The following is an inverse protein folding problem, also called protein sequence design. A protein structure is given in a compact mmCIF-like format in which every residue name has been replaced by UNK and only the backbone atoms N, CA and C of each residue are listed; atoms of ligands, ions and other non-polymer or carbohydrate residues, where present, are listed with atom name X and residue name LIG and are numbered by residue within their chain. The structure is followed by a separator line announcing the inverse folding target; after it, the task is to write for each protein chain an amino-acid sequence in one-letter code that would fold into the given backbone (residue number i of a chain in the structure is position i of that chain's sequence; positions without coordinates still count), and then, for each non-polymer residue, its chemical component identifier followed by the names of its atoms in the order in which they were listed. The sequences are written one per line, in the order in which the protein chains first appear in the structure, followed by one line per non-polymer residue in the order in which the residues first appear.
data_IF_911147006136
#
_entry.id   IF_911147006136
#
_cell.length_a   1.000
_cell.length_b   1.000
_cell.length_c   1.000
_cell.angle_alpha   90.00
_cell.angle_beta   90.00
_cell.angle_gamma   90.00
#
_symmetry.space_group_name_H-M   'P 1'
#
loop_
_entity.id
_entity.type
_entity.pdbx_description
1 polymer ?
2 water ?
#
# COMPACT_ATOMS: atom_id res chain seq x y z
N UNK A 5 7.83 -9.86 -14.92
CA UNK A 5 6.81 -8.80 -15.03
C UNK A 5 5.45 -9.34 -15.50
N UNK A 6 5.10 -10.54 -15.03
CA UNK A 6 3.84 -11.15 -15.41
C UNK A 6 3.08 -11.64 -14.19
N UNK A 7 2.04 -10.89 -13.80
CA UNK A 7 1.22 -11.22 -12.63
C UNK A 7 0.74 -12.69 -12.67
N UNK A 8 0.95 -13.40 -11.57
CA UNK A 8 0.57 -14.81 -11.49
C UNK A 8 -0.78 -15.03 -10.80
N UNK A 9 -0.94 -16.19 -10.16
CA UNK A 9 -2.17 -16.53 -9.46
C UNK A 9 -1.89 -17.44 -8.27
N UNK A 10 -1.26 -16.91 -7.21
CA UNK A 10 -0.91 -17.65 -6.00
C UNK A 10 -2.19 -17.93 -5.25
N UNK A 11 -3.30 -17.71 -5.94
CA UNK A 11 -4.62 -17.96 -5.39
C UNK A 11 -4.64 -19.19 -4.47
N UNK A 12 -3.80 -20.20 -4.76
CA UNK A 12 -3.81 -21.37 -3.87
C UNK A 12 -3.13 -21.09 -2.52
N UNK A 13 -1.83 -20.83 -2.57
CA UNK A 13 -1.03 -20.54 -1.37
C UNK A 13 -1.80 -19.67 -0.38
N UNK A 14 -2.54 -18.69 -0.90
CA UNK A 14 -3.28 -17.75 -0.07
C UNK A 14 -4.65 -18.16 0.43
N UNK A 15 -5.39 -18.95 -0.33
CA UNK A 15 -6.69 -19.37 0.17
C UNK A 15 -6.47 -20.49 1.18
N UNK A 16 -5.32 -21.16 1.05
CA UNK A 16 -4.95 -22.23 1.96
C UNK A 16 -4.65 -21.59 3.32
N UNK A 17 -3.78 -20.59 3.32
CA UNK A 17 -3.41 -19.87 4.54
C UNK A 17 -4.59 -19.09 5.13
N UNK A 18 -5.53 -18.68 4.30
CA UNK A 18 -6.68 -17.94 4.81
C UNK A 18 -7.51 -18.85 5.70
N UNK A 19 -7.74 -20.09 5.24
CA UNK A 19 -8.53 -21.04 6.03
C UNK A 19 -7.83 -21.39 7.32
N UNK A 20 -6.51 -21.57 7.26
CA UNK A 20 -5.77 -21.91 8.45
C UNK A 20 -5.96 -20.83 9.50
N UNK A 21 -5.71 -19.58 9.14
CA UNK A 21 -5.88 -18.48 10.10
C UNK A 21 -7.25 -18.51 10.77
N UNK A 22 -8.32 -18.58 9.97
CA UNK A 22 -9.66 -18.61 10.53
C UNK A 22 -9.83 -19.76 11.52
N UNK A 23 -9.22 -20.91 11.22
CA UNK A 23 -9.27 -22.08 12.11
C UNK A 23 -8.47 -21.84 13.37
N UNK A 24 -7.25 -21.34 13.20
CA UNK A 24 -6.35 -21.04 14.30
C UNK A 24 -6.96 -19.99 15.21
N UNK A 25 -7.64 -19.04 14.58
CA UNK A 25 -8.33 -17.97 15.27
C UNK A 25 -9.21 -18.60 16.36
N UNK A 26 -10.00 -19.60 15.96
CA UNK A 26 -10.89 -20.26 16.88
C UNK A 26 -10.15 -21.20 17.82
N UNK A 27 -9.03 -21.74 17.37
CA UNK A 27 -8.24 -22.62 18.21
C UNK A 27 -7.79 -21.78 19.39
N UNK A 28 -7.33 -20.57 19.10
CA UNK A 28 -6.85 -19.66 20.13
C UNK A 28 -7.97 -19.23 21.10
N UNK A 29 -9.20 -19.11 20.60
CA UNK A 29 -10.31 -18.72 21.48
C UNK A 29 -10.59 -19.78 22.53
N UNK A 30 -10.61 -21.04 22.09
CA UNK A 30 -10.88 -22.16 22.98
C UNK A 30 -9.67 -22.47 23.84
N UNK A 31 -8.49 -21.98 23.44
CA UNK A 31 -7.28 -22.23 24.19
C UNK A 31 -7.11 -21.27 25.35
N UNK A 32 -7.48 -20.02 25.14
CA UNK A 32 -7.39 -19.02 26.20
C UNK A 32 -8.30 -19.46 27.34
N UNK A 33 -9.40 -20.15 26.99
CA UNK A 33 -10.38 -20.65 27.95
C UNK A 33 -9.86 -21.92 28.60
N UNK A 34 -9.51 -22.89 27.77
CA UNK A 34 -8.99 -24.17 28.23
C UNK A 34 -7.80 -23.96 29.16
N UNK A 35 -6.96 -22.97 28.85
CA UNK A 35 -5.80 -22.72 29.70
C UNK A 35 -6.22 -22.15 31.04
N UNK A 36 -6.89 -20.99 31.02
CA UNK A 36 -7.34 -20.35 32.26
C UNK A 36 -8.02 -21.35 33.17
N UNK A 37 -8.80 -22.25 32.58
CA UNK A 37 -9.49 -23.26 33.35
C UNK A 37 -8.49 -24.13 34.11
N UNK A 38 -7.51 -24.69 33.39
CA UNK A 38 -6.46 -25.51 34.00
C UNK A 38 -5.71 -24.81 35.11
N UNK A 39 -5.48 -23.51 34.94
CA UNK A 39 -4.76 -22.72 35.93
C UNK A 39 -5.54 -22.59 37.23
N UNK A 40 -6.86 -22.52 37.14
CA UNK A 40 -7.67 -22.39 38.35
C UNK A 40 -7.94 -23.76 38.99
N UNK A 41 -7.61 -24.82 38.27
CA UNK A 41 -7.80 -26.17 38.77
C UNK A 41 -6.48 -26.78 39.19
N UNK A 42 -5.50 -25.92 39.46
CA UNK A 42 -4.20 -26.37 39.90
C UNK A 42 -4.09 -26.40 41.41
N UNK A 43 -3.77 -27.57 41.97
CA UNK A 43 -3.64 -27.72 43.42
C UNK A 43 -2.50 -26.85 43.95
N UNK A 44 -2.76 -26.03 44.98
CA UNK A 44 -1.71 -25.17 45.54
C UNK A 44 -0.47 -26.01 45.74
N UNK A 45 0.62 -25.62 45.07
CA UNK A 45 1.90 -26.32 45.09
C UNK A 45 1.77 -27.60 44.26
N UNK A 46 2.14 -27.48 42.99
CA UNK A 46 2.06 -28.56 42.03
C UNK A 46 2.79 -29.83 42.46
N UNK A 47 2.16 -30.94 42.18
CA UNK A 47 2.74 -32.28 42.36
C UNK A 47 3.45 -32.72 41.09
N UNK A 48 2.85 -33.71 40.45
CA UNK A 48 3.33 -34.24 39.17
C UNK A 48 2.15 -34.52 38.25
N UNK A 49 1.39 -35.54 38.62
CA UNK A 49 0.12 -35.89 37.97
C UNK A 49 -0.84 -34.70 38.03
N UNK A 50 -0.34 -33.68 38.65
CA UNK A 50 -1.04 -32.41 38.59
C UNK A 50 -0.74 -31.76 37.23
N UNK A 51 0.45 -32.03 36.69
CA UNK A 51 0.95 -31.25 35.58
C UNK A 51 0.80 -31.92 34.23
N UNK A 52 0.22 -33.11 34.21
CA UNK A 52 0.03 -33.83 32.96
C UNK A 52 -0.76 -32.97 31.96
N UNK A 53 -1.88 -32.37 32.41
CA UNK A 53 -2.70 -31.52 31.54
C UNK A 53 -1.99 -30.26 31.03
N UNK A 54 -1.08 -29.71 31.83
CA UNK A 54 -0.35 -28.52 31.40
C UNK A 54 0.71 -28.87 30.38
N UNK A 55 1.38 -30.00 30.58
CA UNK A 55 2.42 -30.45 29.65
C UNK A 55 1.84 -30.84 28.30
N UNK A 56 0.61 -31.33 28.30
CA UNK A 56 -0.05 -31.72 27.07
C UNK A 56 -0.41 -30.46 26.27
N UNK A 57 -0.79 -29.40 26.98
CA UNK A 57 -1.14 -28.12 26.35
C UNK A 57 0.12 -27.52 25.80
N UNK A 58 1.14 -27.38 26.65
CA UNK A 58 2.40 -26.84 26.20
C UNK A 58 2.82 -27.51 24.90
N UNK A 59 2.62 -28.83 24.85
CA UNK A 59 2.95 -29.63 23.67
C UNK A 59 2.19 -29.15 22.44
N UNK A 60 0.88 -29.01 22.59
CA UNK A 60 0.05 -28.56 21.50
C UNK A 60 0.43 -27.14 21.09
N UNK A 61 0.74 -26.29 22.06
CA UNK A 61 1.14 -24.93 21.75
C UNK A 61 2.39 -24.88 20.89
N UNK A 62 3.42 -25.66 21.28
CA UNK A 62 4.66 -25.69 20.51
C UNK A 62 4.43 -26.15 19.07
N UNK A 63 3.61 -27.18 18.92
CA UNK A 63 3.30 -27.68 17.61
C UNK A 63 2.60 -26.59 16.80
N UNK A 64 1.62 -25.94 17.43
CA UNK A 64 0.86 -24.91 16.75
C UNK A 64 1.74 -23.74 16.35
N UNK A 65 2.61 -23.34 17.27
CA UNK A 65 3.53 -22.26 17.00
C UNK A 65 4.31 -22.55 15.73
N UNK A 66 4.78 -23.78 15.60
CA UNK A 66 5.55 -24.16 14.43
C UNK A 66 4.79 -23.99 13.13
N UNK A 67 3.52 -24.39 13.12
CA UNK A 67 2.71 -24.25 11.93
C UNK A 67 2.72 -22.78 11.54
N UNK A 68 2.46 -21.93 12.52
CA UNK A 68 2.45 -20.50 12.31
C UNK A 68 3.73 -20.01 11.65
N UNK A 69 4.87 -20.57 12.04
CA UNK A 69 6.16 -20.20 11.44
C UNK A 69 6.23 -20.60 9.96
N UNK A 70 5.80 -21.83 9.68
CA UNK A 70 5.80 -22.36 8.32
C UNK A 70 4.91 -21.48 7.44
N UNK A 71 3.79 -21.05 8.00
CA UNK A 71 2.86 -20.18 7.29
C UNK A 71 3.56 -18.87 6.96
N UNK A 72 4.15 -18.25 7.98
CA UNK A 72 4.84 -16.99 7.78
C UNK A 72 5.89 -17.09 6.68
N UNK A 73 6.77 -18.09 6.81
CA UNK A 73 7.81 -18.28 5.82
C UNK A 73 7.19 -18.39 4.44
N UNK A 74 6.14 -19.20 4.34
CA UNK A 74 5.45 -19.39 3.07
C UNK A 74 4.98 -18.04 2.54
N UNK A 75 4.34 -17.24 3.41
CA UNK A 75 3.87 -15.93 2.99
C UNK A 75 5.06 -15.08 2.54
N UNK A 76 6.11 -15.05 3.35
CA UNK A 76 7.30 -14.26 3.02
C UNK A 76 7.99 -14.69 1.73
N UNK A 77 7.93 -15.98 1.42
CA UNK A 77 8.55 -16.50 0.21
C UNK A 77 7.72 -16.09 -0.99
N UNK A 78 6.41 -15.98 -0.80
CA UNK A 78 5.52 -15.61 -1.89
C UNK A 78 5.65 -14.15 -2.35
N UNK A 79 5.81 -13.21 -1.41
CA UNK A 79 5.96 -11.80 -1.78
C UNK A 79 7.27 -11.58 -2.50
N UNK A 80 8.30 -12.21 -1.97
CA UNK A 80 9.64 -12.10 -2.51
C UNK A 80 9.84 -12.84 -3.82
N UNK A 81 9.00 -13.84 -4.10
CA UNK A 81 9.17 -14.62 -5.32
C UNK A 81 8.11 -14.61 -6.40
N UNK A 82 6.94 -14.05 -6.12
CA UNK A 82 5.88 -14.02 -7.11
C UNK A 82 5.36 -12.60 -7.30
N UNK A 83 4.97 -12.27 -8.52
CA UNK A 83 4.39 -10.95 -8.79
C UNK A 83 2.92 -11.18 -8.57
N UNK A 84 2.38 -10.55 -7.55
CA UNK A 84 0.99 -10.73 -7.21
C UNK A 84 0.06 -9.69 -7.80
N UNK A 85 -1.14 -10.11 -8.17
CA UNK A 85 -2.11 -9.18 -8.72
C UNK A 85 -2.69 -8.41 -7.54
N UNK A 86 -3.21 -7.19 -7.78
CA UNK A 86 -3.78 -6.33 -6.73
C UNK A 86 -4.53 -7.05 -5.60
N UNK A 87 -5.42 -7.97 -5.95
CA UNK A 87 -6.18 -8.67 -4.92
C UNK A 87 -5.30 -9.57 -4.06
N UNK A 88 -4.57 -10.48 -4.70
CA UNK A 88 -3.67 -11.39 -3.99
C UNK A 88 -2.70 -10.59 -3.15
N UNK A 89 -2.28 -9.44 -3.68
CA UNK A 89 -1.36 -8.55 -2.99
C UNK A 89 -1.94 -8.01 -1.69
N UNK A 90 -3.14 -7.45 -1.80
CA UNK A 90 -3.82 -6.90 -0.63
C UNK A 90 -4.06 -7.98 0.42
N UNK A 91 -4.39 -9.18 -0.05
CA UNK A 91 -4.66 -10.30 0.85
C UNK A 91 -3.42 -10.72 1.61
N UNK A 92 -2.31 -10.83 0.88
CA UNK A 92 -1.05 -11.23 1.50
C UNK A 92 -0.75 -10.30 2.68
N UNK A 93 -0.83 -8.99 2.45
CA UNK A 93 -0.55 -8.00 3.49
C UNK A 93 -1.45 -8.16 4.70
N UNK A 94 -2.70 -8.57 4.46
CA UNK A 94 -3.67 -8.75 5.54
C UNK A 94 -3.38 -10.04 6.29
N UNK A 95 -3.14 -11.12 5.54
CA UNK A 95 -2.85 -12.41 6.16
C UNK A 95 -1.61 -12.34 7.04
N UNK A 96 -0.59 -11.66 6.54
CA UNK A 96 0.67 -11.50 7.25
C UNK A 96 0.44 -10.78 8.58
N UNK A 97 -0.33 -9.70 8.51
CA UNK A 97 -0.65 -8.91 9.69
C UNK A 97 -1.34 -9.72 10.77
N UNK A 98 -2.38 -10.45 10.40
CA UNK A 98 -3.11 -11.26 11.37
C UNK A 98 -2.33 -12.48 11.88
N UNK A 99 -1.51 -13.06 11.04
CA UNK A 99 -0.73 -14.20 11.48
C UNK A 99 0.24 -13.74 12.58
N UNK A 100 0.85 -12.56 12.38
CA UNK A 100 1.78 -12.04 13.37
C UNK A 100 1.09 -11.88 14.73
N UNK A 101 -0.14 -11.36 14.72
CA UNK A 101 -0.87 -11.17 15.95
C UNK A 101 -1.19 -12.51 16.60
N UNK A 102 -1.74 -13.45 15.82
CA UNK A 102 -2.05 -14.78 16.35
C UNK A 102 -0.80 -15.36 17.00
N UNK A 103 0.32 -15.25 16.30
CA UNK A 103 1.60 -15.74 16.81
C UNK A 103 1.97 -15.13 18.17
N UNK A 104 1.82 -13.81 18.32
CA UNK A 104 2.15 -13.16 19.58
C UNK A 104 1.24 -13.61 20.69
N UNK A 105 -0.05 -13.74 20.38
CA UNK A 105 -1.01 -14.18 21.37
C UNK A 105 -0.65 -15.58 21.87
N UNK A 106 -0.39 -16.49 20.94
CA UNK A 106 -0.01 -17.85 21.30
C UNK A 106 1.24 -17.81 22.18
N UNK A 107 2.15 -16.91 21.85
CA UNK A 107 3.40 -16.74 22.60
C UNK A 107 3.15 -16.34 24.06
N UNK A 108 2.30 -15.35 24.30
CA UNK A 108 2.00 -14.92 25.67
C UNK A 108 1.34 -16.05 26.47
N UNK A 109 0.62 -16.94 25.78
CA UNK A 109 -0.01 -18.07 26.43
C UNK A 109 1.02 -19.13 26.82
N UNK A 110 1.96 -19.39 25.92
CA UNK A 110 3.01 -20.37 26.18
C UNK A 110 3.94 -19.92 27.31
N UNK A 111 4.30 -18.64 27.33
CA UNK A 111 5.17 -18.12 28.39
C UNK A 111 4.52 -18.36 29.75
N UNK A 112 3.21 -18.13 29.82
CA UNK A 112 2.48 -18.30 31.07
C UNK A 112 2.47 -19.74 31.57
N UNK A 113 2.32 -20.68 30.65
CA UNK A 113 2.31 -22.09 31.01
C UNK A 113 3.74 -22.51 31.32
N UNK A 114 4.69 -21.92 30.62
CA UNK A 114 6.10 -22.23 30.84
C UNK A 114 6.62 -21.65 32.15
N UNK A 115 6.02 -20.54 32.60
CA UNK A 115 6.41 -19.88 33.85
C UNK A 115 6.19 -20.88 34.98
N UNK A 116 5.22 -21.75 34.79
CA UNK A 116 4.86 -22.77 35.76
C UNK A 116 5.73 -24.01 35.60
N UNK A 117 5.57 -24.70 34.48
CA UNK A 117 6.32 -25.91 34.21
C UNK A 117 7.83 -25.82 34.43
N UNK A 118 8.49 -24.85 33.81
CA UNK A 118 9.93 -24.70 33.98
C UNK A 118 10.33 -23.33 34.50
N UNK A 119 9.97 -23.02 35.75
CA UNK A 119 10.35 -21.70 36.31
C UNK A 119 11.85 -21.48 36.21
N UNK A 120 12.31 -20.33 36.71
CA UNK A 120 13.72 -19.96 36.64
C UNK A 120 13.95 -19.49 35.22
N UNK A 121 13.00 -19.81 34.35
CA UNK A 121 13.06 -19.40 32.96
C UNK A 121 12.18 -18.17 32.91
N UNK A 122 11.89 -17.63 34.08
CA UNK A 122 11.07 -16.44 34.19
C UNK A 122 11.89 -15.18 34.00
N UNK A 123 11.33 -14.06 34.44
CA UNK A 123 12.03 -12.79 34.28
C UNK A 123 11.50 -12.12 33.03
N UNK A 124 10.72 -12.87 32.27
CA UNK A 124 10.14 -12.35 31.04
C UNK A 124 9.17 -11.22 31.33
N UNK A 125 9.10 -10.84 32.59
CA UNK A 125 8.23 -9.76 33.05
C UNK A 125 6.75 -10.12 32.86
N UNK A 126 5.82 -9.14 32.96
CA UNK A 126 4.41 -9.50 32.78
C UNK A 126 4.03 -9.86 31.35
N UNK A 127 3.17 -10.86 31.18
CA UNK A 127 2.71 -11.26 29.85
C UNK A 127 1.73 -10.27 29.24
N UNK A 128 2.27 -9.22 28.62
CA UNK A 128 1.44 -8.21 27.98
C UNK A 128 2.09 -7.84 26.67
N UNK A 129 1.28 -7.43 25.69
CA UNK A 129 1.82 -7.04 24.42
C UNK A 129 0.92 -6.03 23.76
N UNK A 130 1.51 -5.01 23.13
CA UNK A 130 0.74 -4.01 22.42
C UNK A 130 0.94 -4.29 20.96
N UNK A 131 -0.15 -4.43 20.21
CA UNK A 131 -0.02 -4.70 18.79
C UNK A 131 -0.96 -3.82 17.99
N UNK A 132 -0.59 -3.58 16.74
CA UNK A 132 -1.41 -2.78 15.85
C UNK A 132 -2.39 -3.68 15.12
N UNK A 133 -3.65 -3.62 15.54
CA UNK A 133 -4.71 -4.42 14.94
C UNK A 133 -5.00 -3.92 13.53
N UNK A 134 -4.75 -2.63 13.29
CA UNK A 134 -4.97 -2.03 11.97
C UNK A 134 -4.33 -0.65 11.91
N UNK A 135 -3.82 -0.29 10.73
CA UNK A 135 -3.17 0.99 10.51
C UNK A 135 -3.39 1.46 9.07
N UNK A 136 -3.24 2.76 8.81
CA UNK A 136 -3.44 3.27 7.46
C UNK A 136 -2.11 3.46 6.74
N UNK A 137 -1.02 3.07 7.38
CA UNK A 137 0.30 3.22 6.78
C UNK A 137 0.62 1.96 5.96
N UNK A 138 1.48 2.09 4.94
CA UNK A 138 2.20 3.29 4.50
C UNK A 138 1.33 4.26 3.71
N UNK A 139 1.76 5.51 3.65
CA UNK A 139 1.04 6.55 2.93
C UNK A 139 1.71 7.89 3.16
N UNK A 140 1.57 8.80 2.20
CA UNK A 140 2.12 10.14 2.36
C UNK A 140 0.93 10.98 2.80
N UNK A 141 0.98 11.52 4.01
CA UNK A 141 -0.13 12.31 4.56
C UNK A 141 0.07 13.82 4.51
N UNK A 142 -1.02 14.54 4.21
CA UNK A 142 -0.99 15.99 4.13
C UNK A 142 -1.26 16.63 5.50
N UNK A 143 -0.31 17.45 5.94
CA UNK A 143 -0.39 18.14 7.22
C UNK A 143 -1.75 18.76 7.45
N UNK A 144 -2.40 18.36 8.53
CA UNK A 144 -3.72 18.90 8.81
C UNK A 144 -4.85 17.90 8.68
N UNK A 145 -4.57 16.71 8.17
CA UNK A 145 -5.64 15.72 8.08
C UNK A 145 -5.78 15.01 9.41
N UNK A 146 -6.97 14.49 9.69
CA UNK A 146 -7.18 13.75 10.92
C UNK A 146 -7.69 12.37 10.52
N UNK A 147 -7.16 11.34 11.17
CA UNK A 147 -7.53 9.95 10.89
C UNK A 147 -8.94 9.59 11.37
N UNK A 148 -9.56 8.65 10.66
CA UNK A 148 -10.89 8.19 11.04
C UNK A 148 -10.84 7.49 12.39
N UNK A 149 -12.01 7.24 12.97
CA UNK A 149 -12.06 6.60 14.28
C UNK A 149 -11.70 5.11 14.31
N UNK A 150 -11.62 4.46 13.15
CA UNK A 150 -11.28 3.04 13.13
C UNK A 150 -10.10 2.73 12.22
N UNK A 151 -9.34 3.76 11.87
CA UNK A 151 -8.19 3.61 10.99
C UNK A 151 -6.95 3.09 11.69
N UNK A 152 -6.71 3.57 12.90
CA UNK A 152 -5.52 3.17 13.65
C UNK A 152 -5.94 2.57 15.00
N UNK A 153 -5.96 1.24 15.06
CA UNK A 153 -6.36 0.54 16.28
C UNK A 153 -5.26 -0.28 16.93
N UNK A 154 -5.04 -0.05 18.22
CA UNK A 154 -4.05 -0.79 18.98
C UNK A 154 -4.78 -1.80 19.85
N UNK A 155 -4.28 -3.01 19.89
CA UNK A 155 -4.89 -4.05 20.68
C UNK A 155 -3.88 -4.54 21.71
N UNK A 156 -4.36 -4.82 22.92
CA UNK A 156 -3.52 -5.31 24.00
C UNK A 156 -3.73 -6.82 24.17
N UNK A 157 -2.64 -7.58 24.14
CA UNK A 157 -2.70 -9.02 24.30
C UNK A 157 -2.29 -9.42 25.71
N UNK A 158 -2.92 -10.47 26.22
CA UNK A 158 -2.64 -10.93 27.57
C UNK A 158 -2.63 -12.44 27.58
N UNK A 159 -2.28 -13.01 28.73
CA UNK A 159 -2.29 -14.45 28.86
C UNK A 159 -3.65 -14.80 29.41
N UNK A 160 -3.81 -16.01 29.92
CA UNK A 160 -5.10 -16.41 30.48
C UNK A 160 -5.41 -15.54 31.70
N UNK A 161 -4.45 -15.47 32.61
CA UNK A 161 -4.60 -14.68 33.83
C UNK A 161 -3.78 -13.42 33.69
N UNK A 162 -4.28 -12.33 34.25
CA UNK A 162 -3.61 -11.04 34.20
C UNK A 162 -3.09 -10.76 35.60
N UNK A 163 -1.78 -10.76 35.76
CA UNK A 163 -1.17 -10.51 37.06
C UNK A 163 -0.57 -9.12 37.10
N UNK A 164 -1.38 -8.14 36.70
CA UNK A 164 -0.94 -6.75 36.64
C UNK A 164 -2.10 -5.81 36.36
N UNK A 165 -1.84 -4.51 36.50
CA UNK A 165 -2.83 -3.47 36.21
C UNK A 165 -2.24 -2.50 35.21
N UNK A 166 -3.10 -1.81 34.47
CA UNK A 166 -2.60 -0.85 33.50
C UNK A 166 -2.87 0.56 34.02
N UNK A 167 -1.86 1.41 33.97
CA UNK A 167 -2.02 2.78 34.44
C UNK A 167 -2.08 3.73 33.26
N UNK A 168 -2.86 4.79 33.40
CA UNK A 168 -2.96 5.76 32.33
C UNK A 168 -3.42 5.17 31.02
N UNK A 169 -3.47 6.00 29.97
CA UNK A 169 -3.88 5.62 28.61
C UNK A 169 -2.72 5.14 27.75
N UNK A 170 -3.05 4.70 26.53
CA UNK A 170 -2.04 4.24 25.60
C UNK A 170 -1.54 5.48 24.86
N UNK A 171 -0.23 5.61 24.70
CA UNK A 171 0.30 6.78 24.01
C UNK A 171 1.04 6.55 22.70
N UNK A 172 0.77 7.42 21.74
CA UNK A 172 1.41 7.33 20.45
C UNK A 172 2.59 8.25 20.41
N UNK A 173 3.63 7.81 19.73
CA UNK A 173 4.83 8.62 19.63
C UNK A 173 5.42 8.52 18.25
N UNK A 174 5.64 9.66 17.61
CA UNK A 174 6.22 9.67 16.27
C UNK A 174 7.73 9.54 16.38
N UNK A 175 8.30 8.72 15.52
CA UNK A 175 9.74 8.46 15.52
C UNK A 175 10.39 8.62 14.14
N UNK A 176 11.55 9.27 14.11
CA UNK A 176 12.28 9.47 12.85
C UNK A 176 13.72 9.05 13.12
N UNK A 177 14.05 7.82 12.73
CA UNK A 177 15.39 7.29 12.94
C UNK A 177 16.48 7.84 12.03
N UNK A 178 16.26 9.04 11.51
CA UNK A 178 17.26 9.67 10.62
C UNK A 178 17.48 11.16 10.99
N UNK A 179 17.91 11.31 12.25
CA UNK A 179 17.60 12.51 13.04
C UNK A 179 18.51 13.63 12.61
N UNK A 180 19.02 14.43 13.51
CA UNK A 180 18.72 14.39 14.95
C UNK A 180 17.25 14.67 15.40
N UNK A 185 11.52 17.87 14.27
CA UNK A 185 10.95 19.16 14.78
C UNK A 185 11.41 19.43 16.21
N UNK A 186 10.97 20.58 16.77
CA UNK A 186 11.23 21.06 18.13
C UNK A 186 9.89 21.21 18.88
N UNK A 187 8.84 20.61 18.32
CA UNK A 187 7.50 20.68 18.92
C UNK A 187 6.70 19.37 18.79
N UNK A 188 5.39 19.45 19.06
CA UNK A 188 4.52 18.28 19.01
C UNK A 188 3.76 18.13 17.71
N UNK A 189 4.09 17.07 16.94
CA UNK A 189 3.49 16.73 15.65
C UNK A 189 2.13 16.05 15.72
N UNK A 190 1.76 15.56 16.89
CA UNK A 190 0.48 14.88 16.99
C UNK A 190 -0.49 15.47 17.99
N UNK A 191 -1.78 15.27 17.68
CA UNK A 191 -2.88 15.72 18.53
C UNK A 191 -3.76 14.49 18.76
N UNK A 192 -4.08 14.21 20.02
CA UNK A 192 -4.89 13.06 20.39
C UNK A 192 -4.11 11.75 20.37
N UNK A 193 -2.95 11.78 21.04
CA UNK A 193 -2.03 10.66 21.15
C UNK A 193 -2.36 9.75 22.32
N UNK A 194 -3.11 10.27 23.29
CA UNK A 194 -3.48 9.47 24.45
C UNK A 194 -4.94 9.05 24.38
N UNK A 195 -5.16 7.75 24.42
CA UNK A 195 -6.49 7.18 24.36
C UNK A 195 -6.72 6.16 25.45
N UNK A 196 -7.95 6.03 25.92
CA UNK A 196 -8.30 5.06 26.97
C UNK A 196 -8.56 3.72 26.27
N UNK A 197 -8.66 2.66 27.05
CA UNK A 197 -8.87 1.33 26.51
C UNK A 197 -10.27 0.74 26.61
N UNK A 198 -10.75 0.20 25.50
CA UNK A 198 -12.06 -0.43 25.45
C UNK A 198 -11.94 -1.78 26.16
N UNK A 199 -12.78 -2.01 27.19
CA UNK A 199 -12.84 -3.22 28.02
C UNK A 199 -13.20 -4.54 27.35
N UNK A 200 -14.23 -4.53 26.53
CA UNK A 200 -14.67 -5.76 25.87
C UNK A 200 -13.69 -6.28 24.84
N UNK A 201 -12.79 -5.41 24.38
CA UNK A 201 -11.84 -5.80 23.35
C UNK A 201 -10.42 -5.38 23.64
N UNK A 202 -10.21 -4.68 24.75
CA UNK A 202 -8.88 -4.18 25.13
C UNK A 202 -8.26 -3.47 23.95
N UNK A 203 -9.04 -2.58 23.32
CA UNK A 203 -8.54 -1.85 22.17
C UNK A 203 -8.58 -0.36 22.39
N UNK A 204 -7.71 0.34 21.67
CA UNK A 204 -7.60 1.77 21.74
C UNK A 204 -7.59 2.28 20.32
N UNK A 205 -8.53 3.15 19.98
CA UNK A 205 -8.59 3.71 18.64
C UNK A 205 -7.92 5.08 18.64
N UNK A 206 -7.13 5.35 17.61
CA UNK A 206 -6.42 6.62 17.55
C UNK A 206 -6.68 7.53 16.35
N UNK A 207 -7.68 8.42 16.45
CA UNK A 207 -7.99 9.33 15.35
C UNK A 207 -7.00 10.48 15.40
N UNK A 208 -5.78 10.21 14.99
CA UNK A 208 -4.71 11.20 15.01
C UNK A 208 -4.90 12.39 14.08
N UNK A 209 -4.39 13.53 14.54
CA UNK A 209 -4.45 14.76 13.78
C UNK A 209 -3.00 15.15 13.56
N UNK A 210 -2.55 15.13 12.31
CA UNK A 210 -1.18 15.47 12.00
C UNK A 210 -0.99 16.97 11.90
N UNK A 211 -0.25 17.51 12.86
CA UNK A 211 -0.01 18.93 12.97
C UNK A 211 1.29 19.41 12.34
N UNK A 212 2.18 18.51 11.94
CA UNK A 212 3.43 18.95 11.37
C UNK A 212 4.02 18.07 10.27
N UNK A 213 4.64 18.72 9.29
CA UNK A 213 5.27 18.00 8.20
C UNK A 213 6.47 17.27 8.75
N UNK A 214 6.97 16.31 8.00
CA UNK A 214 8.11 15.51 8.42
C UNK A 214 9.42 15.93 7.77
N UNK A 215 9.35 16.89 6.84
CA UNK A 215 10.55 17.33 6.13
C UNK A 215 11.05 16.13 5.35
N UNK A 216 10.20 15.63 4.46
CA UNK A 216 10.50 14.48 3.60
C UNK A 216 11.29 13.34 4.24
N UNK A 217 10.94 12.99 5.47
CA UNK A 217 11.61 11.89 6.15
C UNK A 217 10.62 10.82 6.58
N UNK A 218 10.92 9.57 6.29
CA UNK A 218 10.03 8.49 6.68
C UNK A 218 9.84 8.60 8.18
N UNK A 219 8.73 8.09 8.65
CA UNK A 219 8.41 8.18 10.05
C UNK A 219 7.59 6.98 10.45
N UNK A 220 7.63 6.61 11.74
CA UNK A 220 6.87 5.48 12.25
C UNK A 220 6.29 5.87 13.60
N UNK A 221 5.11 5.36 13.93
CA UNK A 221 4.52 5.65 15.24
C UNK A 221 4.83 4.48 16.17
N UNK A 222 5.02 4.79 17.46
CA UNK A 222 5.28 3.77 18.47
C UNK A 222 4.23 3.96 19.54
N UNK A 223 3.74 2.86 20.09
CA UNK A 223 2.72 2.96 21.12
C UNK A 223 3.24 2.33 22.38
N UNK A 224 2.77 2.82 23.51
CA UNK A 224 3.20 2.28 24.78
C UNK A 224 2.27 2.65 25.93
N UNK A 225 2.28 1.82 26.96
CA UNK A 225 1.46 2.03 28.15
C UNK A 225 2.23 1.54 29.35
N UNK A 226 1.82 1.99 30.53
CA UNK A 226 2.49 1.58 31.74
C UNK A 226 1.72 0.49 32.47
N UNK A 227 2.43 -0.56 32.81
CA UNK A 227 1.85 -1.69 33.52
C UNK A 227 2.41 -1.76 34.94
N UNK A 228 1.53 -1.85 35.92
CA UNK A 228 1.95 -1.96 37.30
C UNK A 228 1.78 -3.41 37.75
N UNK A 229 2.92 -4.03 38.04
CA UNK A 229 3.03 -5.40 38.49
C UNK A 229 2.29 -5.63 39.81
N UNK A 230 2.21 -6.88 40.22
CA UNK A 230 1.53 -7.24 41.45
C UNK A 230 2.41 -6.87 42.65
N UNK A 231 3.66 -6.51 42.38
CA UNK A 231 4.58 -6.13 43.43
C UNK A 231 4.86 -4.64 43.34
N UNK A 232 3.94 -3.92 42.73
CA UNK A 232 4.06 -2.48 42.55
C UNK A 232 5.26 -2.04 41.71
N UNK A 233 5.71 -2.92 40.83
CA UNK A 233 6.82 -2.57 39.96
C UNK A 233 6.22 -2.07 38.67
N UNK A 234 6.58 -0.86 38.26
CA UNK A 234 6.02 -0.30 37.04
C UNK A 234 6.94 -0.49 35.85
N UNK A 235 6.38 -1.06 34.80
CA UNK A 235 7.13 -1.32 33.57
C UNK A 235 6.37 -0.74 32.38
N UNK A 236 7.09 -0.21 31.40
CA UNK A 236 6.43 0.33 30.21
C UNK A 236 6.48 -0.73 29.13
N UNK A 237 5.34 -0.94 28.47
CA UNK A 237 5.25 -1.91 27.39
C UNK A 237 4.97 -1.14 26.12
N UNK A 238 5.82 -1.32 25.12
CA UNK A 238 5.67 -0.63 23.83
C UNK A 238 5.41 -1.61 22.72
N UNK A 239 4.93 -1.08 21.61
CA UNK A 239 4.63 -1.90 20.46
C UNK A 239 5.79 -1.78 19.50
N UNK A 240 5.82 -2.62 18.48
CA UNK A 240 6.89 -2.50 17.50
C UNK A 240 6.47 -1.27 16.71
N UNK A 241 7.32 -0.78 15.82
CA UNK A 241 6.99 0.41 15.04
C UNK A 241 5.95 0.13 13.95
N UNK A 242 5.16 1.14 13.61
CA UNK A 242 4.15 1.00 12.57
C UNK A 242 4.83 1.00 11.22
N UNK A 243 4.06 0.85 10.14
CA UNK A 243 4.65 0.90 8.82
C UNK A 243 5.10 2.33 8.66
N UNK A 244 6.12 2.57 7.84
CA UNK A 244 6.62 3.93 7.63
C UNK A 244 5.59 4.83 6.95
N UNK A 245 5.82 6.13 7.04
CA UNK A 245 4.94 7.11 6.41
C UNK A 245 5.57 8.49 6.49
N UNK A 246 5.06 9.44 5.72
CA UNK A 246 5.58 10.82 5.73
C UNK A 246 4.46 11.87 5.71
N UNK A 247 4.74 13.02 6.32
CA UNK A 247 3.78 14.11 6.36
C UNK A 247 4.32 15.27 5.53
N UNK A 248 3.56 15.73 4.55
CA UNK A 248 4.00 16.84 3.71
C UNK A 248 3.13 18.07 3.93
N UNK A 249 3.70 19.26 3.71
CA UNK A 249 2.97 20.50 3.89
C UNK A 249 2.49 21.15 2.59
N UNK A 250 2.91 20.63 1.45
CA UNK A 250 2.50 21.16 0.15
C UNK A 250 2.72 20.10 -0.93
N UNK A 251 1.85 20.05 -1.93
CA UNK A 251 1.97 19.08 -3.02
C UNK A 251 3.27 19.23 -3.79
N UNK A 252 4.23 19.94 -3.21
CA UNK A 252 5.53 20.14 -3.84
C UNK A 252 6.45 19.08 -3.29
N UNK A 253 6.12 18.63 -2.08
CA UNK A 253 6.92 17.64 -1.39
C UNK A 253 6.51 16.20 -1.71
N UNK A 254 5.31 16.03 -2.26
CA UNK A 254 4.81 14.69 -2.53
C UNK A 254 5.83 13.75 -3.13
N UNK A 255 6.42 14.12 -4.25
CA UNK A 255 7.41 13.26 -4.89
C UNK A 255 8.54 12.83 -3.99
N UNK A 256 9.33 13.81 -3.55
CA UNK A 256 10.47 13.53 -2.70
C UNK A 256 10.13 12.64 -1.54
N UNK A 257 9.04 12.96 -0.86
CA UNK A 257 8.59 12.18 0.28
C UNK A 257 8.16 10.79 -0.16
N UNK A 258 7.23 10.73 -1.10
CA UNK A 258 6.74 9.45 -1.62
C UNK A 258 7.88 8.56 -2.06
N UNK A 259 8.93 9.16 -2.60
CA UNK A 259 10.06 8.38 -3.06
C UNK A 259 10.77 7.77 -1.87
N UNK A 260 11.10 8.62 -0.90
CA UNK A 260 11.78 8.20 0.31
C UNK A 260 11.04 7.04 0.94
N UNK A 261 9.71 7.22 1.06
CA UNK A 261 8.83 6.23 1.65
C UNK A 261 8.86 4.92 0.87
N UNK A 262 8.78 5.00 -0.46
CA UNK A 262 8.78 3.81 -1.30
C UNK A 262 10.11 3.08 -1.24
N UNK A 263 11.20 3.83 -1.27
CA UNK A 263 12.52 3.22 -1.22
C UNK A 263 12.63 2.48 0.11
N UNK A 264 12.20 3.13 1.18
CA UNK A 264 12.27 2.54 2.50
C UNK A 264 11.42 1.30 2.63
N UNK A 265 10.16 1.41 2.22
CA UNK A 265 9.29 0.26 2.32
C UNK A 265 9.81 -0.86 1.42
N UNK A 266 10.29 -0.50 0.25
CA UNK A 266 10.76 -1.51 -0.70
C UNK A 266 12.01 -2.26 -0.23
N UNK A 267 13.07 -1.53 0.10
CA UNK A 267 14.33 -2.16 0.51
C UNK A 267 14.44 -2.42 1.99
N UNK A 268 14.00 -1.45 2.79
CA UNK A 268 14.07 -1.58 4.23
C UNK A 268 15.47 -1.98 4.68
N UNK A 269 16.36 -1.00 4.73
CA UNK A 269 17.72 -1.24 5.15
C UNK A 269 18.55 -2.21 4.33
N UNK A 270 18.06 -2.59 3.16
CA UNK A 270 18.82 -3.52 2.32
C UNK A 270 19.41 -2.85 1.10
N UNK A 271 20.35 -3.53 0.45
CA UNK A 271 20.98 -2.98 -0.73
C UNK A 271 20.37 -3.58 -1.98
N UNK A 272 20.01 -4.86 -1.89
CA UNK A 272 19.41 -5.53 -3.03
C UNK A 272 18.17 -6.29 -2.63
N UNK A 273 17.15 -6.21 -3.47
CA UNK A 273 15.88 -6.92 -3.23
C UNK A 273 15.51 -7.62 -4.53
N UNK A 274 14.51 -8.48 -4.49
CA UNK A 274 14.12 -9.19 -5.70
C UNK A 274 13.20 -8.31 -6.54
N UNK A 275 13.10 -8.60 -7.82
CA UNK A 275 12.24 -7.83 -8.70
C UNK A 275 10.83 -7.90 -8.14
N UNK A 276 10.35 -9.12 -7.89
CA UNK A 276 9.00 -9.29 -7.36
C UNK A 276 8.81 -8.44 -6.10
N UNK A 277 9.75 -8.53 -5.17
CA UNK A 277 9.69 -7.77 -3.92
C UNK A 277 9.51 -6.29 -4.24
N UNK A 278 10.24 -5.82 -5.25
CA UNK A 278 10.17 -4.43 -5.62
C UNK A 278 8.82 -4.00 -6.19
N UNK A 279 8.40 -4.58 -7.32
CA UNK A 279 7.14 -4.19 -7.91
C UNK A 279 5.93 -4.50 -7.04
N UNK A 280 6.02 -5.54 -6.22
CA UNK A 280 4.90 -5.82 -5.35
C UNK A 280 4.72 -4.58 -4.49
N UNK A 281 5.82 -4.00 -4.02
CA UNK A 281 5.77 -2.79 -3.20
C UNK A 281 5.32 -1.58 -4.02
N UNK A 282 5.90 -1.43 -5.19
CA UNK A 282 5.55 -0.33 -6.07
C UNK A 282 4.05 -0.39 -6.38
N UNK A 283 3.59 -1.56 -6.81
CA UNK A 283 2.19 -1.74 -7.13
C UNK A 283 1.33 -1.18 -6.01
N UNK A 284 1.65 -1.57 -4.78
CA UNK A 284 0.88 -1.12 -3.61
C UNK A 284 0.90 0.39 -3.46
N UNK A 285 2.08 0.98 -3.58
CA UNK A 285 2.22 2.42 -3.46
C UNK A 285 1.64 3.19 -4.65
N UNK A 286 1.56 2.55 -5.81
CA UNK A 286 1.00 3.19 -6.99
C UNK A 286 -0.51 3.35 -6.85
N UNK A 287 -1.17 2.36 -6.25
CA UNK A 287 -2.60 2.39 -6.07
C UNK A 287 -2.95 3.36 -4.97
N UNK A 288 -1.99 3.62 -4.09
CA UNK A 288 -2.21 4.56 -3.00
C UNK A 288 -2.10 5.97 -3.53
N UNK A 289 -1.16 6.16 -4.45
CA UNK A 289 -0.95 7.47 -5.02
C UNK A 289 -2.17 7.87 -5.84
N UNK A 290 -2.57 6.99 -6.76
CA UNK A 290 -3.71 7.25 -7.62
C UNK A 290 -5.03 7.10 -6.85
N UNK A 291 -4.91 6.93 -5.53
CA UNK A 291 -6.09 6.78 -4.68
C UNK A 291 -7.09 5.75 -5.19
N UNK A 292 -6.62 4.59 -5.63
CA UNK A 292 -7.51 3.56 -6.14
C UNK A 292 -7.78 2.51 -5.07
N UNK A 293 -8.83 1.72 -5.30
CA UNK A 293 -9.18 0.65 -4.38
C UNK A 293 -8.09 -0.39 -4.46
N UNK A 294 -7.55 -0.84 -3.31
CA UNK A 294 -6.49 -1.84 -3.26
C UNK A 294 -6.82 -3.22 -3.80
N UNK A 295 -8.06 -3.67 -3.61
CA UNK A 295 -8.45 -5.00 -4.09
C UNK A 295 -8.98 -5.02 -5.52
N UNK A 296 -9.90 -4.11 -5.81
CA UNK A 296 -10.46 -4.03 -7.15
C UNK A 296 -10.13 -2.66 -7.71
N UNK A 297 -8.87 -2.46 -8.14
CA UNK A 297 -8.43 -1.18 -8.69
C UNK A 297 -9.00 -0.96 -10.08
N UNK A 298 -9.37 0.27 -10.42
CA UNK A 298 -9.89 0.54 -11.76
C UNK A 298 -8.80 0.27 -12.79
N UNK A 299 -7.57 0.69 -12.49
CA UNK A 299 -6.44 0.46 -13.40
C UNK A 299 -5.11 0.42 -12.66
N UNK A 300 -4.60 -0.78 -12.38
CA UNK A 300 -3.33 -0.96 -11.67
C UNK A 300 -2.24 -1.08 -12.72
N UNK A 301 -0.99 -0.98 -12.29
CA UNK A 301 0.10 -1.13 -13.25
C UNK A 301 -0.12 -2.51 -13.87
N UNK A 302 -0.13 -2.58 -15.19
CA UNK A 302 -0.35 -3.81 -15.93
C UNK A 302 0.93 -4.59 -16.13
N UNK A 303 0.82 -5.72 -16.82
CA UNK A 303 1.98 -6.55 -17.11
C UNK A 303 2.90 -5.77 -18.05
N UNK A 304 2.28 -5.03 -18.96
CA UNK A 304 2.99 -4.21 -19.93
C UNK A 304 3.75 -3.12 -19.20
N UNK A 305 3.06 -2.37 -18.34
CA UNK A 305 3.70 -1.30 -17.60
C UNK A 305 4.93 -1.81 -16.85
N UNK A 306 4.75 -2.88 -16.10
CA UNK A 306 5.84 -3.45 -15.34
C UNK A 306 7.04 -3.76 -16.23
N UNK A 307 6.77 -4.39 -17.37
CA UNK A 307 7.86 -4.72 -18.27
C UNK A 307 8.54 -3.44 -18.75
N UNK A 308 7.73 -2.44 -19.11
CA UNK A 308 8.27 -1.16 -19.57
C UNK A 308 9.24 -0.65 -18.49
N UNK A 309 8.77 -0.63 -17.25
CA UNK A 309 9.58 -0.17 -16.13
C UNK A 309 10.85 -1.00 -16.02
N UNK A 310 10.67 -2.31 -15.94
CA UNK A 310 11.80 -3.23 -15.81
C UNK A 310 12.83 -3.12 -16.93
N UNK A 311 12.41 -2.68 -18.11
CA UNK A 311 13.31 -2.54 -19.24
C UNK A 311 14.03 -1.19 -19.28
N UNK A 312 13.30 -0.12 -19.00
CA UNK A 312 13.87 1.21 -19.07
C UNK A 312 14.64 1.69 -17.86
N UNK A 313 14.50 1.04 -16.71
CA UNK A 313 15.22 1.53 -15.53
C UNK A 313 16.06 0.48 -14.83
N UNK A 314 15.74 -0.78 -15.08
CA UNK A 314 16.47 -1.88 -14.47
C UNK A 314 17.02 -2.76 -15.57
N UNK A 315 18.24 -3.26 -15.37
CA UNK A 315 18.89 -4.08 -16.37
C UNK A 315 18.02 -5.19 -16.92
N UNK A 316 16.75 -5.20 -16.52
CA UNK A 316 15.83 -6.23 -16.97
C UNK A 316 16.21 -7.46 -16.15
N UNK A 317 16.92 -7.18 -15.07
CA UNK A 317 17.39 -8.20 -14.14
C UNK A 317 16.31 -8.60 -13.16
N UNK A 318 16.49 -9.76 -12.52
CA UNK A 318 15.52 -10.26 -11.56
C UNK A 318 15.98 -9.86 -10.15
N UNK A 319 16.93 -8.93 -10.09
CA UNK A 319 17.45 -8.44 -8.83
C UNK A 319 17.66 -6.95 -8.97
N UNK A 320 17.13 -6.19 -8.03
CA UNK A 320 17.23 -4.74 -8.05
C UNK A 320 18.11 -4.19 -6.94
N UNK A 321 18.99 -3.26 -7.32
CA UNK A 321 19.92 -2.64 -6.39
C UNK A 321 19.48 -1.24 -5.96
N UNK A 322 19.96 -0.83 -4.79
CA UNK A 322 19.66 0.46 -4.19
C UNK A 322 19.79 1.69 -5.10
N UNK A 323 20.94 1.88 -5.72
CA UNK A 323 21.15 3.05 -6.58
C UNK A 323 20.34 3.09 -7.86
N UNK A 324 19.91 1.94 -8.36
CA UNK A 324 19.12 1.93 -9.58
C UNK A 324 17.83 2.68 -9.32
N UNK A 325 17.43 2.71 -8.05
CA UNK A 325 16.20 3.36 -7.65
C UNK A 325 16.23 4.86 -7.92
N UNK A 326 17.29 5.51 -7.48
CA UNK A 326 17.44 6.95 -7.63
C UNK A 326 17.09 7.47 -9.04
N UNK A 327 17.58 6.80 -10.07
CA UNK A 327 17.28 7.22 -11.44
C UNK A 327 15.84 6.90 -11.79
N UNK A 328 15.39 5.72 -11.41
CA UNK A 328 14.02 5.30 -11.65
C UNK A 328 13.02 6.35 -11.17
N UNK A 329 13.19 6.80 -9.91
CA UNK A 329 12.29 7.78 -9.30
C UNK A 329 12.34 9.17 -9.89
N UNK A 330 13.50 9.55 -10.40
CA UNK A 330 13.67 10.86 -11.00
C UNK A 330 12.63 11.01 -12.10
N UNK A 331 12.37 9.92 -12.80
CA UNK A 331 11.41 9.94 -13.88
C UNK A 331 10.05 9.42 -13.45
N UNK A 332 10.03 8.22 -12.86
CA UNK A 332 8.77 7.65 -12.46
C UNK A 332 8.03 8.50 -11.44
N UNK A 333 8.77 9.10 -10.52
CA UNK A 333 8.13 9.93 -9.52
C UNK A 333 7.31 11.03 -10.18
N UNK A 334 7.86 11.62 -11.23
CA UNK A 334 7.19 12.69 -11.95
C UNK A 334 5.90 12.21 -12.61
N UNK A 335 5.95 11.05 -13.24
CA UNK A 335 4.75 10.52 -13.88
C UNK A 335 3.65 10.40 -12.81
N UNK A 336 4.03 9.94 -11.63
CA UNK A 336 3.07 9.80 -10.57
C UNK A 336 2.61 11.10 -9.98
N UNK A 337 3.45 12.13 -10.04
CA UNK A 337 3.02 13.42 -9.51
C UNK A 337 1.93 13.98 -10.40
N UNK A 338 2.12 13.81 -11.71
CA UNK A 338 1.15 14.29 -12.68
C UNK A 338 -0.18 13.56 -12.55
N UNK A 339 -0.13 12.24 -12.41
CA UNK A 339 -1.35 11.46 -12.27
C UNK A 339 -2.10 11.89 -11.01
N UNK A 340 -1.34 12.14 -9.95
CA UNK A 340 -1.93 12.52 -8.67
C UNK A 340 -2.49 13.92 -8.55
N UNK A 341 -1.87 14.88 -9.24
CA UNK A 341 -2.33 16.26 -9.11
C UNK A 341 -2.88 16.96 -10.34
N UNK A 342 -2.36 16.67 -11.52
CA UNK A 342 -2.88 17.35 -12.72
C UNK A 342 -4.34 16.99 -13.01
N UNK A 343 -5.19 18.01 -12.97
CA UNK A 343 -6.62 17.88 -13.19
C UNK A 343 -7.09 16.98 -14.33
N UNK A 344 -7.82 15.99 -14.03
CA UNK A 344 -8.46 14.94 -14.89
C UNK A 344 -7.50 13.87 -15.40
N UNK A 345 -6.18 13.99 -15.25
CA UNK A 345 -5.24 12.99 -15.75
C UNK A 345 -5.44 11.61 -15.12
N UNK A 346 -5.56 11.59 -13.78
CA UNK A 346 -5.77 10.32 -13.11
C UNK A 346 -6.93 9.60 -13.77
N UNK A 347 -8.07 10.27 -13.85
CA UNK A 347 -9.28 9.71 -14.44
C UNK A 347 -9.12 9.33 -15.91
N UNK A 348 -8.50 10.21 -16.68
CA UNK A 348 -8.29 9.96 -18.10
C UNK A 348 -7.40 8.75 -18.31
N UNK A 349 -6.40 8.57 -17.45
CA UNK A 349 -5.49 7.45 -17.55
C UNK A 349 -6.16 6.15 -17.14
N UNK A 350 -7.01 6.22 -16.13
CA UNK A 350 -7.71 5.05 -15.64
C UNK A 350 -8.78 4.59 -16.62
N UNK A 351 -9.23 5.50 -17.48
CA UNK A 351 -10.24 5.16 -18.47
C UNK A 351 -9.67 4.42 -19.69
N UNK A 352 -8.44 4.75 -20.04
CA UNK A 352 -7.81 4.14 -21.20
C UNK A 352 -7.59 5.24 -22.21
N UNK A 353 -8.09 6.43 -21.85
CA UNK A 353 -7.98 7.63 -22.70
C UNK A 353 -6.51 7.98 -22.92
N UNK A 354 -5.74 7.98 -21.82
CA UNK A 354 -4.31 8.24 -21.90
C UNK A 354 -3.70 6.87 -21.73
N UNK A 355 -2.92 6.39 -22.70
CA UNK A 355 -2.33 5.08 -22.50
C UNK A 355 -1.37 5.14 -21.33
N UNK A 356 -0.33 5.97 -21.46
CA UNK A 356 0.64 6.12 -20.39
C UNK A 356 2.06 5.65 -20.66
N UNK A 357 2.49 4.60 -19.96
CA UNK A 357 3.83 4.05 -20.09
C UNK A 357 4.06 3.25 -21.37
N UNK A 358 4.68 3.90 -22.35
CA UNK A 358 4.96 3.29 -23.65
C UNK A 358 6.13 4.01 -24.32
N UNK A 359 7.06 3.27 -24.91
CA UNK A 359 8.19 3.92 -25.57
C UNK A 359 7.96 4.36 -27.00
N UNK A 360 8.91 5.13 -27.53
CA UNK A 360 8.84 5.63 -28.91
C UNK A 360 8.55 4.53 -29.92
N UNK A 361 9.53 3.66 -30.10
CA UNK A 361 9.45 2.56 -31.04
C UNK A 361 8.21 1.68 -30.94
N UNK A 362 7.53 1.72 -29.80
CA UNK A 362 6.33 0.91 -29.63
C UNK A 362 5.09 1.70 -30.02
N UNK A 363 5.12 3.01 -29.78
CA UNK A 363 4.00 3.87 -30.14
C UNK A 363 3.97 3.93 -31.66
N UNK A 364 5.16 3.96 -32.26
CA UNK A 364 5.28 4.01 -33.71
C UNK A 364 4.69 2.77 -34.36
N UNK A 365 5.03 1.60 -33.84
CA UNK A 365 4.51 0.36 -34.40
C UNK A 365 3.02 0.24 -34.16
N UNK A 366 2.57 0.78 -33.04
CA UNK A 366 1.15 0.73 -32.71
C UNK A 366 0.39 1.61 -33.69
N UNK A 367 1.07 2.64 -34.19
CA UNK A 367 0.48 3.57 -35.13
C UNK A 367 0.95 3.32 -36.56
N UNK A 368 1.56 2.17 -36.80
CA UNK A 368 2.06 1.90 -38.13
C UNK A 368 0.92 1.90 -39.13
N UNK A 369 0.90 2.93 -39.97
CA UNK A 369 -0.09 3.12 -41.02
C UNK A 369 -1.56 3.02 -40.60
N UNK A 370 -2.05 4.08 -39.98
CA UNK A 370 -3.43 4.17 -39.57
C UNK A 370 -3.95 5.40 -40.31
N UNK A 371 -5.26 5.52 -40.51
CA UNK A 371 -5.77 6.72 -41.16
C UNK A 371 -5.30 7.95 -40.38
N UNK A 372 -4.79 8.95 -41.10
CA UNK A 372 -4.32 10.18 -40.47
C UNK A 372 -5.28 10.69 -39.41
N UNK A 373 -4.74 11.34 -38.38
CA UNK A 373 -5.57 11.86 -37.31
C UNK A 373 -5.69 10.88 -36.16
N UNK A 374 -5.01 9.74 -36.30
CA UNK A 374 -5.00 8.70 -35.26
C UNK A 374 -3.86 9.00 -34.29
N UNK A 375 -4.22 9.15 -33.02
CA UNK A 375 -3.23 9.48 -32.01
C UNK A 375 -3.39 8.69 -30.74
N UNK A 376 -2.27 8.51 -30.06
CA UNK A 376 -2.23 7.79 -28.80
C UNK A 376 -1.45 8.72 -27.86
N UNK A 377 -1.94 8.92 -26.64
CA UNK A 377 -1.28 9.80 -25.69
C UNK A 377 -0.36 9.00 -24.79
N UNK A 378 0.80 9.56 -24.44
CA UNK A 378 1.73 8.83 -23.60
C UNK A 378 2.80 9.71 -22.95
N UNK A 379 3.46 9.19 -21.93
CA UNK A 379 4.54 9.89 -21.20
C UNK A 379 5.83 10.07 -22.00
N UNK A 380 6.39 11.28 -21.98
CA UNK A 380 7.64 11.54 -22.67
C UNK A 380 8.78 10.89 -21.91
N UNK A 381 9.62 10.12 -22.60
CA UNK A 381 10.72 9.46 -21.92
C UNK A 381 11.84 10.45 -21.54
N UNK A 382 11.88 11.60 -22.20
CA UNK A 382 12.92 12.59 -21.92
C UNK A 382 12.47 13.80 -21.11
N UNK A 383 11.16 14.00 -21.02
CA UNK A 383 10.63 15.13 -20.29
C UNK A 383 9.68 14.59 -19.24
N UNK A 384 10.25 14.03 -18.16
CA UNK A 384 9.54 13.44 -17.04
C UNK A 384 8.40 14.30 -16.52
N UNK A 385 7.23 13.70 -16.44
CA UNK A 385 6.06 14.43 -15.96
C UNK A 385 5.19 14.98 -17.06
N UNK A 386 5.66 14.92 -18.31
CA UNK A 386 4.91 15.45 -19.43
C UNK A 386 4.49 14.41 -20.46
N UNK A 387 3.44 14.74 -21.21
CA UNK A 387 2.91 13.85 -22.22
C UNK A 387 3.40 14.16 -23.61
N UNK A 388 3.38 13.14 -24.46
CA UNK A 388 3.80 13.31 -25.83
C UNK A 388 2.75 12.65 -26.69
N UNK A 389 2.01 13.45 -27.45
CA UNK A 389 0.98 12.87 -28.29
C UNK A 389 1.62 12.39 -29.58
N UNK A 390 1.39 11.13 -29.90
CA UNK A 390 1.93 10.57 -31.12
C UNK A 390 0.74 10.46 -32.03
N UNK A 391 0.77 11.20 -33.14
CA UNK A 391 -0.34 11.21 -34.07
C UNK A 391 0.10 11.15 -35.51
N UNK A 392 -0.85 10.92 -36.40
CA UNK A 392 -0.55 10.86 -37.81
C UNK A 392 -1.02 12.16 -38.47
N UNK A 393 -0.09 12.83 -39.14
CA UNK A 393 -0.39 14.10 -39.77
C UNK A 393 -1.10 14.08 -41.11
N UNK A 394 -1.52 15.27 -41.52
CA UNK A 394 -2.22 15.50 -42.77
C UNK A 394 -1.29 15.36 -43.99
N UNK A 395 -0.20 16.13 -43.99
CA UNK A 395 0.76 16.13 -45.08
C UNK A 395 1.11 14.76 -45.67
N UNK A 396 1.25 14.72 -46.99
CA UNK A 396 1.59 13.50 -47.70
C UNK A 396 3.07 13.51 -48.09
N UNK A 397 3.75 12.35 -47.98
CA UNK A 397 3.13 11.11 -47.50
C UNK A 397 2.94 11.20 -45.99
N UNK A 398 1.83 10.67 -45.50
CA UNK A 398 1.55 10.72 -44.08
C UNK A 398 2.62 9.99 -43.29
N UNK A 399 3.15 10.65 -42.28
CA UNK A 399 4.18 10.08 -41.42
C UNK A 399 3.73 10.23 -39.96
N UNK A 400 4.45 9.59 -39.05
CA UNK A 400 4.10 9.69 -37.64
C UNK A 400 4.76 10.91 -37.02
N UNK A 401 3.96 11.69 -36.29
CA UNK A 401 4.47 12.89 -35.66
C UNK A 401 4.23 12.95 -34.15
N UNK A 402 5.26 13.37 -33.42
CA UNK A 402 5.18 13.48 -31.97
C UNK A 402 5.11 14.93 -31.54
N UNK A 403 4.36 15.18 -30.48
CA UNK A 403 4.20 16.53 -29.95
C UNK A 403 4.28 16.53 -28.42
N UNK A 404 5.15 17.37 -27.87
CA UNK A 404 5.28 17.44 -26.43
C UNK A 404 4.28 18.46 -25.91
N UNK A 405 3.26 18.01 -25.19
CA UNK A 405 2.28 18.94 -24.65
C UNK A 405 2.99 19.71 -23.55
N UNK A 406 2.80 21.02 -23.54
CA UNK A 406 3.48 21.83 -22.54
C UNK A 406 2.60 22.53 -21.52
N UNK A 407 3.20 22.88 -20.37
CA UNK A 407 2.49 23.56 -19.26
C UNK A 407 1.82 24.87 -19.62
N UNK A 408 1.52 25.06 -20.91
CA UNK A 408 0.86 26.28 -21.35
C UNK A 408 -0.37 25.92 -22.15
N UNK A 409 -0.42 24.68 -22.60
CA UNK A 409 -1.56 24.18 -23.36
C UNK A 409 -2.69 23.93 -22.38
N UNK A 410 -2.32 23.60 -21.15
CA UNK A 410 -3.27 23.33 -20.08
C UNK A 410 -3.04 24.37 -18.99
N UNK A 411 -2.07 25.26 -19.23
CA UNK A 411 -1.76 26.31 -18.28
C UNK A 411 -3.07 26.96 -17.85
N UNK A 412 -3.04 27.70 -16.75
CA UNK A 412 -4.25 28.33 -16.26
C UNK A 412 -5.21 27.19 -15.97
N UNK A 413 -5.23 26.73 -14.72
CA UNK A 413 -6.09 25.63 -14.30
C UNK A 413 -7.48 25.71 -14.94
N UNK A 414 -7.80 26.90 -15.44
CA UNK A 414 -9.06 27.17 -16.13
C UNK A 414 -9.21 26.17 -17.26
N UNK A 415 -8.24 26.19 -18.18
CA UNK A 415 -8.23 25.27 -19.31
C UNK A 415 -7.54 24.00 -18.82
N UNK A 416 -8.05 22.84 -19.25
CA UNK A 416 -7.52 21.55 -18.82
C UNK A 416 -7.14 20.64 -19.99
N UNK A 417 -6.25 19.69 -19.73
CA UNK A 417 -5.79 18.77 -20.77
C UNK A 417 -6.84 18.30 -21.74
N UNK A 418 -7.98 17.81 -21.24
CA UNK A 418 -9.04 17.34 -22.14
C UNK A 418 -9.61 18.43 -23.06
N UNK A 419 -9.51 19.69 -22.65
CA UNK A 419 -9.97 20.81 -23.47
C UNK A 419 -9.01 20.90 -24.64
N UNK A 420 -7.74 21.08 -24.29
CA UNK A 420 -6.66 21.17 -25.26
C UNK A 420 -6.83 20.14 -26.36
N UNK A 421 -7.10 18.90 -25.95
CA UNK A 421 -7.26 17.79 -26.90
C UNK A 421 -8.30 18.03 -27.98
N UNK A 422 -9.52 18.39 -27.56
CA UNK A 422 -10.62 18.63 -28.49
C UNK A 422 -10.52 19.93 -29.28
N UNK A 423 -9.44 20.68 -29.08
CA UNK A 423 -9.25 21.94 -29.78
C UNK A 423 -8.36 21.82 -31.02
N UNK A 424 -7.76 20.66 -31.25
CA UNK A 424 -6.89 20.51 -32.40
C UNK A 424 -7.30 19.47 -33.43
N UNK A 425 -7.62 19.94 -34.63
CA UNK A 425 -8.07 19.09 -35.72
C UNK A 425 -7.07 17.99 -36.06
N UNK A 426 -5.86 18.10 -35.55
CA UNK A 426 -4.84 17.09 -35.83
C UNK A 426 -5.16 15.81 -35.08
N UNK A 427 -5.93 15.95 -34.01
CA UNK A 427 -6.31 14.82 -33.18
C UNK A 427 -7.77 14.47 -33.47
N UNK A 428 -7.96 13.54 -34.41
CA UNK A 428 -9.30 13.10 -34.82
C UNK A 428 -9.81 11.93 -33.97
N UNK A 429 -9.29 10.73 -34.23
CA UNK A 429 -9.71 9.57 -33.44
C UNK A 429 -8.57 8.99 -32.60
N UNK A 430 -8.93 8.63 -31.38
CA UNK A 430 -8.01 8.07 -30.41
C UNK A 430 -7.94 6.55 -30.45
N UNK A 431 -6.79 6.01 -30.11
CA UNK A 431 -6.65 4.56 -30.02
C UNK A 431 -6.76 4.28 -28.53
N UNK A 432 -7.98 4.12 -28.04
CA UNK A 432 -8.19 3.89 -26.63
C UNK A 432 -7.88 2.46 -26.18
N UNK A 433 -7.46 2.36 -24.91
CA UNK A 433 -7.10 1.11 -24.25
C UNK A 433 -8.36 0.62 -23.50
N UNK A 434 -9.08 -0.31 -24.12
CA UNK A 434 -10.31 -0.84 -23.54
C UNK A 434 -10.26 -2.34 -23.32
N UNK A 435 -10.96 -2.81 -22.28
CA UNK A 435 -11.02 -4.23 -21.93
C UNK A 435 -12.02 -5.00 -22.81
N UNK A 436 -11.68 -6.25 -23.12
CA UNK A 436 -12.54 -7.10 -23.95
C UNK A 436 -13.33 -8.12 -23.15
N UNK A 437 -13.85 -9.10 -23.89
CA UNK A 437 -14.65 -10.21 -23.37
C UNK A 437 -13.99 -10.92 -22.20
N UNK A 438 -12.75 -11.34 -22.41
CA UNK A 438 -12.03 -12.05 -21.37
C UNK A 438 -11.15 -11.03 -20.65
N UNK A 439 -11.81 -9.96 -20.19
CA UNK A 439 -11.19 -8.84 -19.48
C UNK A 439 -10.17 -8.07 -20.31
N UNK A 440 -9.81 -8.67 -21.44
CA UNK A 440 -8.83 -8.21 -22.42
C UNK A 440 -8.74 -6.76 -22.91
N UNK A 441 -7.97 -5.89 -22.22
CA UNK A 441 -7.90 -4.52 -22.73
C UNK A 441 -7.09 -4.51 -24.04
N UNK A 442 -7.64 -3.88 -25.08
CA UNK A 442 -6.97 -3.80 -26.38
C UNK A 442 -7.01 -2.36 -26.88
N UNK A 443 -6.84 -2.19 -28.19
CA UNK A 443 -6.87 -0.87 -28.82
C UNK A 443 -8.03 -0.73 -29.80
N UNK A 444 -9.06 0.01 -29.40
CA UNK A 444 -10.21 0.23 -30.25
C UNK A 444 -10.33 1.72 -30.58
N UNK A 445 -10.31 2.01 -31.90
CA UNK A 445 -10.38 3.38 -32.38
C UNK A 445 -11.65 4.15 -32.05
N UNK A 446 -11.66 4.94 -30.99
CA UNK A 446 -12.89 5.65 -30.68
C UNK A 446 -12.67 6.98 -31.38
N UNK A 447 -13.64 7.88 -31.30
CA UNK A 447 -13.47 9.16 -31.93
C UNK A 447 -13.18 10.12 -30.80
N UNK A 448 -12.09 10.86 -30.94
CA UNK A 448 -11.71 11.86 -29.94
C UNK A 448 -12.90 12.32 -29.08
N UNK A 449 -13.98 12.75 -29.74
CA UNK A 449 -15.16 13.24 -29.03
C UNK A 449 -15.93 12.15 -28.29
N UNK A 450 -15.99 10.95 -28.87
CA UNK A 450 -16.68 9.82 -28.26
C UNK A 450 -16.00 9.44 -26.94
N UNK A 451 -14.71 9.14 -27.01
CA UNK A 451 -13.92 8.77 -25.84
C UNK A 451 -13.95 9.85 -24.76
N UNK A 452 -13.76 11.11 -25.15
CA UNK A 452 -13.80 12.21 -24.18
C UNK A 452 -15.26 12.45 -23.81
N UNK A 453 -16.07 11.41 -24.00
CA UNK A 453 -17.48 11.46 -23.72
C UNK A 453 -18.05 12.38 -22.67
N UNK A 454 -17.56 12.28 -21.43
CA UNK A 454 -18.07 13.13 -20.36
C UNK A 454 -17.26 14.40 -20.15
N UNK A 455 -16.00 14.39 -20.59
CA UNK A 455 -15.14 15.56 -20.47
C UNK A 455 -15.36 16.38 -21.73
N UNK A 456 -16.41 16.04 -22.45
CA UNK A 456 -16.75 16.71 -23.69
C UNK A 456 -17.21 18.13 -23.46
N UNK A 457 -17.07 18.98 -24.50
CA UNK A 457 -17.46 20.39 -24.44
C UNK A 457 -18.97 20.49 -24.70
N UNK A 458 -19.74 20.43 -23.63
CA UNK A 458 -21.20 20.49 -23.73
C UNK A 458 -21.56 21.74 -24.53
N UNK A 459 -22.69 21.70 -25.23
CA UNK A 459 -23.11 22.87 -26.00
C UNK A 459 -24.35 23.49 -25.40
N UNK A 460 -24.55 24.75 -25.71
CA UNK A 460 -25.71 25.49 -25.23
C UNK A 460 -26.71 25.36 -26.31
N UNK A 461 -26.74 26.35 -27.19
CA UNK A 461 -27.65 26.39 -28.34
C UNK A 461 -27.27 25.42 -29.47
N UNK A 462 -28.27 24.78 -30.10
CA UNK A 462 -28.08 23.83 -31.20
C UNK A 462 -27.16 24.25 -32.37
N UNK A 463 -26.77 23.26 -33.15
CA UNK A 463 -25.89 23.45 -34.29
C UNK A 463 -26.52 24.29 -35.39
N UNK A 464 -25.80 25.30 -35.89
CA UNK A 464 -26.24 26.21 -36.96
C UNK A 464 -26.34 25.43 -38.27
N UNK A 465 -27.24 25.82 -39.17
CA UNK A 465 -27.38 25.07 -40.41
C UNK A 465 -26.93 25.71 -41.72
N UNK A 466 -27.86 26.38 -42.38
CA UNK A 466 -27.58 26.98 -43.69
C UNK A 466 -26.71 28.19 -43.91
N UNK A 467 -25.85 28.55 -42.96
CA UNK A 467 -25.01 29.72 -43.14
C UNK A 467 -23.54 29.37 -43.17
N UNK A 469 -19.80 29.25 -40.75
CA UNK A 469 -19.34 29.12 -39.36
C UNK A 469 -17.86 29.39 -39.28
N UNK A 470 -17.36 29.69 -38.07
CA UNK A 470 -15.94 29.95 -37.88
C UNK A 470 -15.23 28.59 -37.85
N UNK A 471 -13.95 28.58 -38.19
CA UNK A 471 -13.16 27.35 -38.24
C UNK A 471 -12.66 26.83 -36.91
N UNK A 472 -12.89 25.54 -36.66
CA UNK A 472 -12.41 24.92 -35.42
C UNK A 472 -13.06 25.60 -34.21
N UNK A 473 -13.91 26.58 -34.49
CA UNK A 473 -14.59 27.36 -33.46
C UNK A 473 -16.10 27.13 -33.36
#
# INVERSE_FOLDING_TARGET
QQGNPNLSSPQPILDTIYKLLSEQEQTLVQMIHEQSLLLNRLPPTLDENSLAPLKSLSQKQITLSGQMNTEMSALDATKKGMILEPTDLAKLFALKQDLQIQFKQLSLLHNEIQSILNPQHSAPKPNVALVLKSQPFPVVISKGKQLGENQLVVLVLTGARSNFHINGPVKATMICDSHPTNKNNPTTPLEMDSQPIYPATLTAHFPLKFLAGTRKCSVNLKFGVNIRDLDNVTTTVESDASNPFVVITNECQWEGSAGVLLKKDAFDGQLEITWAQFINTLQRHFLIATKQDPVRPKRPLSSYDLKYIQTHFFGNRSIIHQQDFDKFWVWFGKSMQTLRYQRHISTLWQEGIIYGYMGRQEVNDALQNQDPGTFIIRFSERNPGQFGIAYIGVEMPARIKHYLVQPNDTAAAKKTFPDFLSEHSQFVNLLQWTKDTNGAPRFLKLHKDTALGSFAPKRTAPVPVGGXEPLNS
#
